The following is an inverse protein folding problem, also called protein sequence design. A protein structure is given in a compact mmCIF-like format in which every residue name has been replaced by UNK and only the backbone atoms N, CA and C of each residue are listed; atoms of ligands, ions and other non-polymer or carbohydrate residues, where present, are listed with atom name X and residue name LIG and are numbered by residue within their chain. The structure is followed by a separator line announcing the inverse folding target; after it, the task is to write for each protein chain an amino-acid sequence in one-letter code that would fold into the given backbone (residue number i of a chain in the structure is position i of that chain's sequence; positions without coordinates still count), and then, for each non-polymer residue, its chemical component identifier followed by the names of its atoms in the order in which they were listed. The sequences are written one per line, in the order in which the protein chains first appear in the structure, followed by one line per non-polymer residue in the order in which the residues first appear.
data_IF_177710615611
#
_entry.id   IF_177710615611
#
_cell.length_a   1.000
_cell.length_b   1.000
_cell.length_c   1.000
_cell.angle_alpha   90.00
_cell.angle_beta   90.00
_cell.angle_gamma   90.00
#
_symmetry.space_group_name_H-M   'P 1'
#
loop_
_entity.id
_entity.type
_entity.pdbx_description
1 polymer ?
#
# COMPACT_ATOMS: atom_id res chain seq x y z
N UNK A 1 12.56 -5.22 -14.85
CA UNK A 1 11.82 -4.77 -13.33
C UNK A 1 11.59 -6.15 -13.00
N UNK A 2 11.88 -6.50 -11.59
CA UNK A 2 11.65 -7.76 -10.53
C UNK A 2 10.76 -8.18 -10.73
N UNK A 3 9.65 -7.48 -10.50
CA UNK A 3 8.14 -8.38 -10.14
C UNK A 3 7.48 -7.27 -11.32
N UNK A 4 6.53 -8.33 -12.41
CA UNK A 4 5.12 -7.07 -12.85
C UNK A 4 4.69 -6.78 -12.59
N UNK A 5 4.16 -7.23 -11.07
CA UNK A 5 3.02 -6.89 -10.26
C UNK A 5 2.98 -6.76 -8.74
N UNK A 6 2.70 -4.97 -8.11
CA UNK A 6 3.38 -5.05 -7.04
C UNK A 6 1.94 -4.05 -6.28
N UNK A 7 1.73 -4.19 -4.98
CA UNK A 7 0.59 -3.96 -4.64
C UNK A 7 1.40 -2.98 -2.72
N UNK A 8 0.37 -1.89 -2.50
CA UNK A 8 0.55 -1.33 -1.64
C UNK A 8 -0.35 -0.97 -1.07
N UNK A 9 -0.45 -0.67 0.71
CA UNK A 9 -1.55 -0.56 1.21
C UNK A 9 -1.30 0.15 2.74
N UNK A 10 -2.66 1.48 2.71
CA UNK A 10 -2.22 2.33 3.74
C UNK A 10 -2.93 3.06 3.39
N UNK A 11 -3.03 3.92 4.97
CA UNK A 11 -4.10 5.02 5.16
C UNK A 11 -3.31 6.30 4.40
N UNK A 12 -2.30 6.22 4.68
CA UNK A 12 -1.44 8.01 4.24
C UNK A 12 -2.52 9.40 4.29
N UNK A 13 -2.21 9.41 5.93
CA UNK A 13 -3.17 10.10 6.62
C UNK A 13 -2.04 11.30 7.63
N UNK A 14 -1.45 12.16 6.83
CA UNK A 14 -1.44 12.38 5.67
C UNK A 14 -0.17 11.63 5.14
N UNK A 15 0.08 11.33 3.87
CA UNK A 15 1.14 10.78 3.08
C UNK A 15 2.50 11.71 3.55
N UNK A 16 3.43 11.18 3.90
CA UNK A 16 4.65 11.57 4.26
C UNK A 16 5.77 10.87 3.52
N UNK A 17 7.21 11.26 4.10
CA UNK A 17 8.55 11.21 3.11
C UNK A 17 8.69 9.50 3.30
N UNK A 18 8.41 8.77 4.49
CA UNK A 18 8.25 7.68 4.42
C UNK A 18 7.56 6.68 2.98
N UNK A 19 6.59 7.05 3.43
CA UNK A 19 5.15 6.46 2.27
C UNK A 19 5.79 7.09 1.38
N UNK A 20 6.38 8.36 1.07
CA UNK A 20 6.91 8.13 -0.47
C UNK A 20 8.05 7.61 -1.40
N UNK A 21 9.07 6.95 0.07
CA UNK A 21 9.68 6.16 0.11
C UNK A 21 9.67 4.66 -0.57
N UNK A 22 8.35 4.19 0.16
CA UNK A 22 8.16 3.09 0.31
C UNK A 22 7.26 3.05 -1.05
N UNK A 23 6.47 3.71 -1.54
CA UNK A 23 6.30 3.85 -2.78
C UNK A 23 6.84 3.44 -4.54
N UNK A 24 7.97 4.85 -3.90
CA UNK A 24 9.37 4.41 -4.98
C UNK A 24 10.10 3.26 -5.29
N UNK A 25 9.87 2.80 -3.76
CA UNK A 25 10.99 2.01 -3.48
C UNK A 25 10.23 0.41 -4.53
N UNK A 26 9.10 0.28 -4.42
CA UNK A 26 7.75 -0.24 -5.21
C UNK A 26 7.94 -0.39 -6.80
N UNK A 27 7.34 1.17 -6.90
CA UNK A 27 8.15 1.54 -8.62
C UNK A 27 9.17 1.54 -9.32
N UNK A 28 10.48 1.32 -8.21
CA UNK A 28 11.49 0.99 -8.93
C UNK A 28 11.99 -0.50 -9.01
N UNK A 29 10.93 -1.66 -8.55
CA UNK A 29 11.10 -2.86 -8.47
C UNK A 29 9.78 -4.00 -9.14
N UNK A 30 9.06 -3.31 -9.50
CA UNK A 30 7.57 -3.06 -10.34
C UNK A 30 7.43 -2.78 -11.50
N UNK A 31 6.61 -3.16 -12.32
CA UNK A 31 6.46 -2.96 -13.63
C UNK A 31 5.05 -2.04 -13.51
N UNK A 32 4.13 -2.56 -12.81
CA UNK A 32 3.12 -2.01 -12.49
C UNK A 32 2.66 -1.89 -11.24
N UNK A 33 2.22 -0.44 -10.26
CA UNK A 33 2.17 -0.45 -8.94
C UNK A 33 1.02 -0.06 -8.53
N UNK A 34 0.21 -0.82 -7.73
CA UNK A 34 -1.51 -0.34 -7.33
C UNK A 34 -0.83 0.69 -5.89
N UNK A 35 -1.32 1.33 -5.74
CA UNK A 35 -1.17 2.27 -3.90
C UNK A 35 -2.90 1.75 -3.98
N UNK A 36 -3.35 1.19 -2.62
CA UNK A 36 -4.43 1.42 -2.03
C UNK A 36 -4.43 3.14 -1.15
N UNK A 37 -5.31 3.24 -1.11
CA UNK A 37 -5.74 4.58 -0.17
C UNK A 37 -6.79 3.97 0.60
N UNK A 38 -6.91 3.72 1.61
CA UNK A 38 -7.52 3.54 2.71
C UNK A 38 -8.64 4.16 2.67
N UNK A 39 -10.10 4.18 3.29
CA UNK A 39 -11.09 5.28 3.50
C UNK A 39 -12.05 5.04 4.70
N UNK A 40 -11.65 5.05 5.70
CA UNK A 40 -12.07 5.03 7.14
C UNK A 40 -13.00 5.92 7.41
N UNK A 41 -13.89 5.54 8.52
CA UNK A 41 -15.44 6.35 8.17
C UNK A 41 -14.61 7.12 9.83
N UNK A 42 -14.91 8.42 9.49
CA UNK A 42 -14.26 9.28 10.75
C UNK A 42 -13.48 9.90 9.97
N UNK A 43 -12.31 10.18 9.57
CA UNK A 43 -11.09 10.60 9.05
C UNK A 43 -11.54 11.93 8.70
N UNK A 44 -10.89 12.97 9.26
CA UNK A 44 -10.74 14.15 8.87
C UNK A 44 -10.22 14.48 7.60
N UNK A 45 -9.05 14.19 6.88
CA UNK A 45 -8.23 14.11 5.57
C UNK A 45 -9.53 13.45 4.57
N UNK A 46 -10.29 13.91 4.09
CA UNK A 46 -10.85 12.88 2.72
C UNK A 46 -9.80 12.23 2.13
N UNK A 47 -10.11 10.90 2.17
CA UNK A 47 -9.24 9.80 0.69
C UNK A 47 -9.04 10.00 -0.40
N UNK A 48 -9.69 11.36 -1.19
CA UNK A 48 -10.01 11.40 -2.67
C UNK A 48 -8.49 12.44 -2.16
N UNK A 49 -8.40 13.38 -1.40
CA UNK A 49 -7.56 14.29 -1.39
C UNK A 49 -6.29 13.77 -0.93
N UNK A 50 -6.23 12.55 0.04
CA UNK A 50 -4.80 11.73 0.00
C UNK A 50 -4.78 10.89 -1.35
N UNK A 51 -5.39 10.60 -1.83
CA UNK A 51 -5.37 9.92 -3.06
C UNK A 51 -4.91 10.62 -4.32
N UNK A 52 -5.65 12.55 -4.38
CA UNK A 52 -4.91 13.21 -5.13
C UNK A 52 -3.38 13.31 -5.63
N UNK A 53 -3.19 13.61 -3.81
CA UNK A 53 -1.20 13.92 -3.35
C UNK A 53 -0.18 12.64 -3.72
N UNK A 54 -1.17 11.54 -3.86
CA UNK A 54 -0.10 10.46 -4.11
C UNK A 54 0.12 10.70 -5.10
N UNK A 55 -1.15 10.80 -5.72
CA UNK A 55 -1.02 10.71 -7.73
C UNK A 55 -0.15 12.16 -8.41
N UNK A 56 -0.38 13.23 -7.52
CA UNK A 56 0.34 14.26 -8.10
C UNK A 56 1.75 13.94 -8.06
N UNK A 57 2.34 12.93 -6.75
CA UNK A 57 3.75 12.79 -6.35
C UNK A 57 4.12 11.34 -7.04
N UNK A 58 3.09 10.59 -7.74
CA UNK A 58 3.67 9.54 -8.08
C UNK A 58 2.66 8.95 -9.47
N UNK A 59 2.89 9.77 -10.39
CA UNK A 59 2.08 9.91 -11.77
C UNK A 59 1.78 8.63 -12.28
N UNK A 60 3.14 7.79 -12.17
CA UNK A 60 2.63 6.58 -13.00
C UNK A 60 2.36 5.25 -12.31
N UNK A 61 2.26 5.71 -10.87
CA UNK A 61 1.08 4.34 -9.93
C UNK A 61 -0.26 4.47 -10.24
N UNK A 62 -0.68 3.38 -10.26
CA UNK A 62 -2.48 3.69 -10.30
C UNK A 62 -2.66 3.11 -8.33
N UNK A 63 -3.09 4.64 -8.59
CA UNK A 63 -4.22 4.96 -6.96
C UNK A 63 -5.36 4.78 -7.02
N UNK A 64 -5.83 3.90 -5.92
CA UNK A 64 -6.85 3.53 -5.33
C UNK A 64 -7.68 4.44 -4.59
N UNK A 65 -8.53 4.78 -4.12
CA UNK A 65 -9.91 4.82 -2.88
C UNK A 65 -10.06 3.42 -2.95
N UNK A 66 -9.99 2.34 -1.64
CA UNK A 66 -10.80 1.73 -1.01
C UNK A 66 -11.42 1.94 0.04
N UNK A 67 -12.53 1.05 0.53
CA UNK A 67 -13.13 1.32 1.24
C UNK A 67 -12.65 0.14 2.73
N UNK A 68 -12.24 0.33 3.96
CA UNK A 68 -11.69 -0.31 4.92
C UNK A 68 -12.79 -0.94 5.74
N UNK A 69 -12.23 -2.54 5.29
CA UNK A 69 -13.06 -3.65 5.83
C UNK A 69 -13.38 -3.65 7.44
N UNK A 70 -12.39 -2.85 8.41
CA UNK A 70 -12.65 -3.32 9.96
C UNK A 70 -12.24 -4.19 10.20
N UNK A 71 -11.44 -4.80 9.55
CA UNK A 71 -10.98 -6.37 10.07
C UNK A 71 -9.21 -5.95 10.19
N UNK A 72 -8.57 -5.38 10.72
CA UNK A 72 -7.60 -5.33 11.20
C UNK A 72 -6.74 -5.96 11.54
N UNK A 73 -6.88 -6.96 12.25
CA UNK A 73 -6.39 -8.14 12.66
C UNK A 73 -6.33 -9.38 11.54
N UNK A 74 -7.40 -9.51 10.76
CA UNK A 74 -7.83 -11.00 9.97
C UNK A 74 -7.00 -10.37 8.37
N UNK A 75 -5.42 -10.57 8.65
CA UNK A 75 -4.85 -10.92 7.57
C UNK A 75 -5.47 -11.30 6.19
N UNK A 76 -5.97 -12.75 6.44
CA UNK A 76 -6.85 -13.45 5.00
C UNK A 76 -7.81 -12.90 4.89
N UNK A 77 -8.33 -12.10 5.42
CA UNK A 77 -9.73 -11.42 4.60
C UNK A 77 -8.98 -10.26 4.45
N UNK A 78 -8.01 -9.71 4.84
CA UNK A 78 -7.88 -8.20 3.77
C UNK A 78 -6.91 -8.90 2.46
N UNK A 79 -6.62 -10.35 2.61
CA UNK A 79 -5.91 -10.84 1.35
C UNK A 79 -6.99 -10.96 0.24
N UNK A 80 -8.12 -11.49 0.34
CA UNK A 80 -9.05 -11.67 -0.07
C UNK A 80 -9.68 -10.55 -0.78
N UNK A 81 -9.88 -9.36 0.50
CA UNK A 81 -10.32 -8.12 -0.39
C UNK A 81 -9.13 -7.68 -1.55
N UNK A 82 -7.93 -7.87 -1.29
CA UNK A 82 -7.14 -6.79 -1.85
C UNK A 82 -6.75 -7.80 -3.61
N UNK A 83 -7.20 -9.04 -3.56
CA UNK A 83 -7.25 -10.09 -4.63
C UNK A 83 -8.27 -9.66 -5.49
N UNK A 84 -9.34 -9.39 -4.86
CA UNK A 84 -11.07 -9.28 -5.39
C UNK A 84 -10.52 -7.78 -6.64
N UNK A 85 -10.16 -6.65 -5.15
CA UNK A 85 -9.95 -5.31 -5.33
C UNK A 85 -9.34 -5.37 -7.11
N UNK A 86 -8.11 -6.04 -6.78
CA UNK A 86 -7.18 -5.79 -8.03
C UNK A 86 -7.65 -6.68 -9.01
N UNK A 87 -8.61 -7.32 -9.58
CA UNK A 87 -8.73 -8.74 -9.82
C UNK A 87 -7.46 -9.80 -9.88
N UNK A 88 -6.30 -9.85 -9.75
CA UNK A 88 -5.52 -10.62 -9.83
C UNK A 88 -4.69 -10.93 -8.45
N UNK A 89 -4.14 -12.28 -8.53
CA UNK A 89 -2.98 -12.42 -7.20
C UNK A 89 -1.90 -11.13 -7.89
N UNK A 90 -1.10 -10.30 -6.98
CA UNK A 90 -0.20 -9.79 -7.37
C UNK A 90 1.23 -10.71 -6.60
N UNK A 91 2.54 -10.00 -7.47
CA UNK A 91 3.87 -10.76 -7.36
C UNK A 91 4.23 -10.44 -6.71
N UNK A 92 4.28 -9.14 -5.63
CA UNK A 92 4.39 -8.71 -4.24
C UNK A 92 3.74 -7.81 -3.42
N UNK A 93 3.77 -7.43 -2.36
CA UNK A 93 3.39 -6.26 -1.14
C UNK A 93 4.30 -5.76 -0.94
N UNK A 94 4.49 -4.24 -0.94
CA UNK A 94 5.98 -3.92 -0.23
C UNK A 94 4.85 -3.04 0.97
N UNK A 95 5.41 -3.42 2.23
CA UNK A 95 5.74 -2.89 3.24
C UNK A 95 6.35 -2.35 4.24
N UNK A 96 6.08 -1.22 4.98
CA UNK A 96 7.54 -1.01 6.16
C UNK A 96 7.23 -1.64 7.02
N UNK A 97 6.47 -2.61 7.64
CA UNK A 97 5.77 -3.21 8.72
C UNK A 97 5.62 -4.80 8.88
N UNK A 98 6.43 -5.33 9.68
CA UNK A 98 6.42 -6.64 9.91
C UNK A 98 4.78 -8.02 9.91
N UNK A 99 3.89 -7.15 10.04
CA UNK A 99 2.79 -7.14 10.24
C UNK A 99 2.11 -7.64 8.49
N UNK A 100 3.06 -7.12 7.92
CA UNK A 100 2.32 -7.22 5.92
C UNK A 100 2.96 -8.58 6.32
N UNK A 101 3.76 -9.40 6.75
CA UNK A 101 4.02 -10.70 6.51
C UNK A 101 2.86 -11.71 6.29
N UNK A 102 1.93 -11.94 7.62
CA UNK A 102 0.66 -12.68 7.02
C UNK A 102 0.00 -12.28 6.23
N UNK A 103 -0.16 -11.35 5.66
CA UNK A 103 -1.19 -10.80 4.91
C UNK A 103 -0.50 -11.19 3.44
N UNK A 104 0.71 -10.83 2.95
CA UNK A 104 1.75 -11.64 1.88
C UNK A 104 1.55 -12.88 2.04
N UNK A 105 1.81 -13.98 3.11
CA UNK A 105 1.59 -15.23 2.80
C UNK A 105 -0.16 -15.79 2.25
N UNK A 106 -1.08 -15.17 2.65
CA UNK A 106 -2.40 -15.39 2.50
C UNK A 106 -2.34 -15.27 1.32
N UNK A 107 -2.34 -14.18 0.34
CA UNK A 107 -2.35 -13.68 -0.88
C UNK A 107 -1.08 -14.80 -1.54
N UNK A 108 -0.11 -14.96 -1.13
CA UNK A 108 0.44 -15.92 -1.64
C UNK A 108 1.59 -15.39 -2.74
N UNK A 109 2.19 -14.07 -2.10
CA UNK A 109 2.84 -13.23 -2.76
C UNK A 109 3.94 -13.20 -1.91
N UNK A 110 5.60 -12.41 -2.73
CA UNK A 110 6.40 -12.54 -2.23
C UNK A 110 5.82 -10.77 -1.14
N UNK A 111 6.88 -10.82 0.25
CA UNK A 111 6.36 -9.60 1.10
C UNK A 111 7.90 -8.82 0.94
N UNK A 112 8.11 -7.66 0.23
CA UNK A 112 9.08 -6.68 -0.26
C UNK A 112 9.47 -5.43 1.33
N UNK A 113 9.95 -6.39 2.26
CA UNK A 113 10.14 -5.36 3.38
C UNK A 113 10.97 -3.89 3.46
N UNK A 114 10.45 -3.04 3.16
CA UNK A 114 10.93 -1.58 3.20
C UNK A 114 11.18 -1.39 4.34
N UNK A 115 13.05 -1.01 4.66
CA UNK A 115 13.59 -0.61 5.53
C UNK A 115 13.83 0.61 5.60
N UNK A 116 12.74 1.47 6.63
CA UNK A 116 12.15 3.05 6.47
C UNK A 116 12.99 3.54 8.16
N UNK A 117 13.97 4.36 7.58
CA UNK A 117 14.96 5.06 8.96
C UNK A 117 13.72 5.98 9.33
N UNK A 118 13.38 5.57 10.47
CA UNK A 118 12.49 6.85 11.04
C UNK A 118 12.96 7.61 11.88
N UNK A 119 13.76 7.51 11.67
CA UNK A 119 14.78 9.55 12.38
C UNK A 119 14.90 10.66 11.12
N UNK A 120 14.93 9.58 9.68
CA UNK A 120 15.39 10.34 8.69
C UNK A 120 13.73 10.92 7.97
N UNK A 121 12.92 9.53 8.33
CA UNK A 121 11.63 9.59 7.78
C UNK A 121 10.96 9.68 8.90
N UNK A 122 10.37 10.62 9.82
CA UNK A 122 9.28 10.95 10.88
C UNK A 122 7.85 10.25 10.21
N UNK A 123 7.21 8.97 10.99
CA UNK A 123 6.01 8.79 10.65
C UNK A 123 5.06 9.37 11.77
N UNK A 124 3.58 9.88 11.60
CA UNK A 124 2.76 10.41 12.46
C UNK A 124 1.72 9.40 13.34
#
# INVERSE_FOLDING_TARGET
MKYATAVVVGKFYPPHAGHHYLINTALAHADHVTVMVCDTVGQTIPAKLRASWLKEAHPTADIRVIKDIGKDDDSVAWAAYTIQLLGYKPDAAFTSEEYGTPWCKAMKCEHYLVDIDRKKYPVS
#
